data_IF_903844361845
#
_entry.id   IF_903844361845
#
_cell.length_a   1.000
_cell.length_b   1.000
_cell.length_c   1.000
_cell.angle_alpha   90.00
_cell.angle_beta   90.00
_cell.angle_gamma   90.00
#
_symmetry.space_group_name_H-M   'P 1'
#
loop_
_entity.id
_entity.type
_entity.pdbx_description
1 polymer ?
#
# COMPACT_ATOMS: atom_id res chain seq x y z
N UNK A 1 -36.15 31.20 34.99
CA UNK A 1 -35.37 31.42 34.22
C UNK A 1 -34.23 30.39 33.62
N UNK A 2 -33.88 29.31 32.49
CA UNK A 2 -33.39 28.48 32.29
C UNK A 2 -32.05 28.86 31.77
N UNK A 3 -31.18 29.13 31.66
CA UNK A 3 -30.00 29.68 31.15
C UNK A 3 -29.17 27.70 30.67
N UNK A 4 -29.69 27.78 29.44
CA UNK A 4 -28.85 27.06 28.03
C UNK A 4 -27.19 26.92 27.97
N UNK A 5 -26.57 26.12 28.93
CA UNK A 5 -25.13 26.07 28.53
C UNK A 5 -24.89 25.63 27.20
N UNK A 6 -24.02 26.23 26.31
CA UNK A 6 -23.86 25.85 25.21
C UNK A 6 -22.73 24.89 25.08
N UNK A 7 -22.85 23.82 24.39
CA UNK A 7 -22.32 22.57 24.00
C UNK A 7 -20.70 22.64 23.92
N UNK A 8 -19.65 22.61 24.93
CA UNK A 8 -18.35 22.60 24.68
C UNK A 8 -17.95 21.66 23.72
N UNK A 9 -17.36 22.21 22.99
CA UNK A 9 -17.13 21.26 21.48
C UNK A 9 -15.24 21.10 21.70
N UNK A 10 -15.05 19.65 22.11
CA UNK A 10 -13.31 19.49 22.48
C UNK A 10 -12.78 20.03 21.22
N UNK A 11 -11.72 20.62 21.24
CA UNK A 11 -10.94 20.77 20.08
C UNK A 11 -10.23 19.44 19.96
N UNK A 12 -10.68 18.56 18.84
CA UNK A 12 -9.58 17.92 18.06
C UNK A 12 -8.36 18.77 17.65
N UNK A 13 -7.38 18.21 18.38
CA UNK A 13 -6.13 18.93 17.27
C UNK A 13 -5.29 18.29 16.50
N UNK A 14 -6.30 17.92 15.27
CA UNK A 14 -5.75 16.91 14.38
C UNK A 14 -4.79 17.85 13.52
N UNK A 15 -3.17 17.34 14.09
CA UNK A 15 -2.02 17.81 13.15
C UNK A 15 -2.31 16.91 11.61
N UNK A 16 -2.71 18.45 11.19
CA UNK A 16 -2.44 18.17 9.26
C UNK A 16 -1.10 17.22 9.00
N UNK A 17 -0.85 16.23 9.35
CA UNK A 17 -0.10 15.36 8.65
C UNK A 17 -0.25 14.95 7.23
N UNK A 18 0.32 16.09 6.10
CA UNK A 18 -0.06 15.78 5.19
C UNK A 18 -0.17 14.13 4.26
N UNK A 19 0.57 13.37 5.21
CA UNK A 19 0.05 11.76 5.08
C UNK A 19 -1.21 11.33 5.71
N UNK A 20 -1.30 11.78 6.63
CA UNK A 20 -2.59 11.72 7.06
C UNK A 20 -4.04 11.08 6.28
N UNK A 21 -4.10 11.61 5.24
CA UNK A 21 -5.21 11.81 4.18
C UNK A 21 -4.96 10.32 2.96
N UNK A 22 -3.70 10.28 2.67
CA UNK A 22 -3.70 8.93 2.09
C UNK A 22 -4.00 7.44 3.04
N UNK A 23 -3.45 7.33 4.02
CA UNK A 23 -4.04 6.60 5.10
C UNK A 23 -5.36 6.22 5.46
N UNK A 24 -6.09 7.53 5.35
CA UNK A 24 -7.49 7.19 5.61
C UNK A 24 -8.10 6.80 4.61
N UNK A 25 -7.47 7.07 3.22
CA UNK A 25 -8.26 6.59 1.89
C UNK A 25 -8.23 4.98 1.71
N UNK A 26 -6.43 4.55 2.50
CA UNK A 26 -6.34 3.11 2.41
C UNK A 26 -7.54 2.56 3.50
N UNK A 27 -7.17 3.10 4.77
CA UNK A 27 -8.25 2.44 5.65
C UNK A 27 -9.90 2.09 5.57
N UNK A 28 -10.46 3.17 4.33
CA UNK A 28 -11.72 3.20 4.12
C UNK A 28 -11.48 2.05 2.76
N UNK A 29 -10.50 1.86 2.01
CA UNK A 29 -10.51 0.84 0.60
C UNK A 29 -10.22 -0.70 1.69
N UNK A 30 -9.28 -0.49 2.88
CA UNK A 30 -9.67 -1.96 3.47
C UNK A 30 -10.92 -2.10 4.10
N UNK A 31 -11.72 -1.09 4.79
CA UNK A 31 -12.98 -0.98 5.14
C UNK A 31 -13.77 -1.93 3.97
N UNK A 32 -13.64 -1.26 3.00
CA UNK A 32 -14.84 -1.73 1.69
C UNK A 32 -14.07 -3.46 1.50
N UNK A 33 -12.65 -4.22 1.60
CA UNK A 33 -12.27 -5.39 1.35
C UNK A 33 -12.43 -5.74 -0.10
N UNK A 34 -12.09 -5.01 -0.98
CA UNK A 34 -11.45 -5.22 -1.99
C UNK A 34 -10.22 -5.30 -2.55
N UNK A 35 -9.60 -6.15 -2.86
CA UNK A 35 -8.20 -6.51 -2.44
C UNK A 35 -7.62 -7.30 -1.03
N UNK A 36 -5.99 -7.48 -1.37
CA UNK A 36 -5.34 -7.77 0.27
C UNK A 36 -4.85 -6.46 0.69
N UNK A 37 -5.14 -6.25 1.86
CA UNK A 37 -4.44 -4.57 2.51
C UNK A 37 -3.52 -5.70 3.54
N UNK A 38 -2.17 -4.71 3.81
CA UNK A 38 -0.80 -4.90 4.71
C UNK A 38 -1.07 -3.52 5.05
N UNK A 39 -1.54 -3.41 6.54
CA UNK A 39 -0.73 -1.91 7.25
C UNK A 39 0.48 -2.07 7.91
N UNK A 40 0.74 -1.51 8.49
CA UNK A 40 2.44 -0.69 9.34
C UNK A 40 2.31 -1.56 10.28
N UNK A 41 1.98 -2.10 10.77
CA UNK A 41 1.44 -3.52 12.00
C UNK A 41 1.76 -4.57 11.31
N UNK A 42 1.60 -5.31 10.46
CA UNK A 42 1.83 -6.26 9.17
C UNK A 42 2.73 -6.08 9.12
N UNK A 43 3.60 -5.47 8.19
CA UNK A 43 4.40 -4.84 7.57
C UNK A 43 5.95 -5.32 8.35
N UNK A 44 5.42 -4.56 9.72
CA UNK A 44 6.78 -4.11 10.84
C UNK A 44 6.83 -6.00 11.10
N UNK A 45 5.52 -6.71 11.67
CA UNK A 45 5.98 -7.98 12.13
C UNK A 45 6.49 -9.11 11.27
N UNK A 46 6.48 -8.31 10.08
CA UNK A 46 7.46 -9.41 8.55
C UNK A 46 8.99 -9.55 8.72
N UNK A 47 9.04 -8.04 9.33
CA UNK A 47 10.50 -7.13 9.42
C UNK A 47 11.55 -7.36 7.74
N UNK A 48 10.93 -7.05 6.85
CA UNK A 48 11.27 -6.80 5.42
C UNK A 48 12.72 -6.62 5.41
N UNK A 49 13.45 -7.07 4.63
CA UNK A 49 14.92 -6.69 4.21
C UNK A 49 14.54 -5.78 2.78
N UNK A 50 14.06 -6.58 1.90
CA UNK A 50 13.58 -6.09 0.89
C UNK A 50 12.09 -5.62 0.87
N UNK A 51 11.53 -4.77 -0.39
CA UNK A 51 10.38 -4.72 -0.32
C UNK A 51 9.48 -5.70 -1.22
N UNK A 52 10.27 -6.91 -1.91
CA UNK A 52 9.31 -8.10 -2.13
C UNK A 52 9.25 -8.91 -0.74
N UNK A 53 9.62 -8.71 0.08
CA UNK A 53 9.30 -9.36 1.26
C UNK A 53 8.20 -9.16 2.03
N UNK A 54 7.92 -7.38 2.01
CA UNK A 54 6.71 -7.14 2.81
C UNK A 54 5.09 -7.86 1.89
N UNK A 55 5.39 -8.22 0.51
CA UNK A 55 4.55 -9.41 -0.34
C UNK A 55 4.49 -10.72 0.17
N UNK A 56 5.57 -11.10 0.63
CA UNK A 56 5.62 -12.48 1.06
C UNK A 56 4.68 -13.12 1.84
N UNK A 57 3.65 -14.60 1.33
CA UNK A 57 2.71 -14.56 2.12
C UNK A 57 1.19 -13.89 1.53
N UNK A 58 1.32 -12.89 0.87
CA UNK A 58 0.22 -11.91 0.46
C UNK A 58 -0.23 -13.28 -1.10
N UNK A 59 -1.96 -13.46 -0.54
CA UNK A 59 -2.53 -13.86 -1.74
C UNK A 59 -2.58 -13.78 -3.21
N UNK A 60 -2.58 -14.03 -4.04
CA UNK A 60 -2.25 -13.21 -5.79
C UNK A 60 -1.26 -12.77 -6.34
N UNK A 61 -0.23 -12.71 -5.05
CA UNK A 61 1.09 -12.25 -5.06
C UNK A 61 2.32 -13.43 -5.70
N UNK A 62 3.43 -13.19 -6.54
CA UNK A 62 4.14 -14.35 -6.39
C UNK A 62 5.39 -13.73 -6.35
N UNK A 63 6.57 -14.08 -5.48
CA UNK A 63 7.75 -13.14 -5.60
C UNK A 63 8.66 -14.23 -6.63
N UNK A 64 9.29 -13.71 -7.13
CA UNK A 64 10.47 -14.66 -7.99
C UNK A 64 11.94 -13.90 -8.12
N UNK A 65 12.54 -14.92 -7.37
CA UNK A 65 14.07 -13.83 -7.72
C UNK A 65 14.77 -12.84 -9.02
N UNK A 66 15.09 -11.84 -8.79
CA UNK A 66 15.56 -11.24 -9.77
C UNK A 66 17.04 -10.74 -10.34
N UNK A 67 17.35 -10.38 -10.64
CA UNK A 67 18.86 -9.91 -10.84
C UNK A 67 19.22 -9.27 -10.03
N UNK A 68 20.72 -9.86 -9.61
CA UNK A 68 21.41 -8.95 -8.55
C UNK A 68 20.92 -9.02 -7.02
N UNK A 69 19.83 -10.30 -6.72
CA UNK A 69 19.72 -10.37 -5.40
C UNK A 69 18.28 -9.39 -4.89
N UNK A 70 17.55 -8.73 -6.34
CA UNK A 70 16.43 -7.87 -6.35
C UNK A 70 15.62 -8.54 -6.40
N UNK A 71 14.28 -9.11 -6.15
CA UNK A 71 13.20 -9.86 -5.77
C UNK A 71 12.12 -9.40 -6.72
N UNK A 72 11.47 -10.33 -7.73
CA UNK A 72 10.15 -9.48 -8.76
C UNK A 72 9.12 -9.58 -7.57
N UNK A 73 8.39 -8.62 -8.14
CA UNK A 73 6.98 -9.11 -7.33
C UNK A 73 6.17 -9.19 -8.53
N UNK A 74 5.31 -10.08 -9.14
CA UNK A 74 4.09 -10.06 -9.78
C UNK A 74 3.00 -10.50 -9.60
N UNK A 75 2.26 -10.17 -9.84
CA UNK A 75 0.73 -10.86 -10.20
C UNK A 75 0.29 -11.70 -10.21
N UNK A 76 -0.43 -12.91 -9.48
CA UNK A 76 -1.14 -13.92 -10.45
C UNK A 76 -1.86 -13.45 -11.70
N UNK A 77 -1.61 -13.60 -12.62
CA UNK A 77 -2.83 -13.20 -14.04
C UNK A 77 -3.95 -14.54 -13.71
N UNK A 78 -5.15 -14.18 -14.61
CA UNK A 78 -6.07 -15.05 -15.05
C UNK A 78 -5.57 -15.66 -16.38
N UNK A 79 -6.04 -17.05 -16.59
CA UNK A 79 -6.13 -17.44 -18.06
C UNK A 79 -4.48 -17.55 -18.39
N UNK A 80 -4.39 -17.29 -19.84
CA UNK A 80 -3.76 -17.54 -20.60
C UNK A 80 -2.04 -16.50 -20.02
N UNK A 81 -2.66 -15.65 -19.72
CA UNK A 81 -1.54 -14.69 -19.20
C UNK A 81 0.05 -14.78 -18.24
N UNK A 82 0.01 -15.92 -17.67
CA UNK A 82 0.79 -16.02 -16.44
C UNK A 82 0.78 -15.31 -15.39
N UNK A 83 1.89 -15.32 -14.55
CA UNK A 83 2.38 -14.61 -13.58
C UNK A 83 2.92 -13.41 -14.83
N UNK A 84 2.42 -11.93 -14.07
CA UNK A 84 2.99 -10.97 -14.99
C UNK A 84 2.95 -9.65 -13.76
N UNK A 85 3.82 -8.68 -14.44
CA UNK A 85 4.13 -7.42 -13.17
C UNK A 85 3.00 -6.51 -12.97
N UNK A 86 2.57 -6.27 -11.70
CA UNK A 86 2.00 -5.37 -11.48
C UNK A 86 1.81 -3.69 -12.00
N UNK A 87 0.69 -3.16 -12.37
CA UNK A 87 1.10 -1.41 -11.83
C UNK A 87 1.40 -0.77 -10.88
N UNK A 88 2.31 -0.52 -10.64
CA UNK A 88 2.89 0.36 -9.41
C UNK A 88 2.13 1.54 -8.82
N UNK A 89 1.51 1.80 -8.15
CA UNK A 89 1.40 3.55 -7.50
C UNK A 89 2.01 3.73 -6.23
N UNK A 90 2.74 4.64 -6.18
CA UNK A 90 3.53 5.36 -5.11
C UNK A 90 2.52 6.66 -4.89
N UNK A 91 2.19 6.50 -3.72
CA UNK A 91 1.50 7.54 -3.04
C UNK A 91 0.59 8.06 -3.86
N UNK A 92 -0.08 7.09 -4.54
CA UNK A 92 -1.18 7.61 -5.48
C UNK A 92 -0.64 8.22 -7.18
N UNK A 93 0.86 7.67 -7.05
CA UNK A 93 1.71 8.43 -8.29
C UNK A 93 1.63 7.03 -9.20
N UNK A 94 1.27 6.69 -10.59
CA UNK A 94 1.81 6.11 -11.24
C UNK A 94 3.30 5.59 -11.54
N UNK A 95 3.75 4.82 -11.18
CA UNK A 95 5.53 4.23 -11.29
C UNK A 95 5.53 3.01 -12.30
N UNK A 96 6.39 3.76 -13.48
CA UNK A 96 6.94 2.87 -14.07
C UNK A 96 7.58 1.72 -13.71
N UNK A 97 7.15 0.58 -13.83
CA UNK A 97 8.08 -0.78 -12.99
C UNK A 97 7.79 -2.07 -13.80
N UNK A 98 8.27 -2.21 -15.44
CA UNK A 98 7.82 -2.77 -16.57
C UNK A 98 8.84 -4.22 -16.21
N UNK A 99 10.17 -4.42 -14.80
CA UNK A 99 10.87 -5.63 -14.66
C UNK A 99 10.17 -6.32 -12.99
N UNK A 100 9.18 -5.47 -12.66
CA UNK A 100 8.74 -6.14 -11.39
C UNK A 100 9.72 -5.86 -10.20
N UNK A 101 10.50 -4.86 -9.87
CA UNK A 101 11.82 -4.70 -8.68
C UNK A 101 11.48 -3.54 -7.88
N UNK A 102 10.82 -3.68 -7.38
CA UNK A 102 10.57 -2.73 -6.54
C UNK A 102 11.00 -1.53 -5.37
N UNK A 103 12.45 -2.50 -5.21
CA UNK A 103 13.45 -2.05 -4.30
C UNK A 103 14.20 -0.85 -5.23
N UNK A 104 14.26 -0.37 -6.58
CA UNK A 104 14.67 0.55 -7.07
C UNK A 104 13.72 1.81 -6.95
N UNK A 105 12.47 1.68 -6.19
CA UNK A 105 11.31 2.80 -6.48
C UNK A 105 11.19 3.23 -5.02
N UNK A 106 11.31 2.62 -3.92
CA UNK A 106 11.00 2.61 -2.35
C UNK A 106 11.65 1.86 -1.88
N UNK A 107 12.32 2.17 -0.55
CA UNK A 107 13.10 1.38 0.85
C UNK A 107 12.00 0.74 1.48
N UNK A 108 12.01 -1.07 1.44
CA UNK A 108 10.99 -1.58 2.39
C UNK A 108 10.91 -0.97 3.71
N UNK A 109 11.72 -0.09 4.36
CA UNK A 109 11.56 0.60 5.49
C UNK A 109 10.84 1.75 5.28
N UNK A 110 10.41 2.46 4.44
CA UNK A 110 9.76 3.19 3.95
C UNK A 110 8.17 3.00 4.02
N UNK A 111 7.80 1.97 3.49
CA UNK A 111 6.94 1.32 3.60
C UNK A 111 5.74 1.15 4.58
N UNK A 112 5.00 1.72 4.75
CA UNK A 112 3.55 2.16 5.65
C UNK A 112 2.62 0.98 5.63
N UNK A 113 1.78 1.09 4.56
CA UNK A 113 0.86 0.54 3.76
C UNK A 113 0.75 -0.11 2.40
N UNK A 114 0.41 -1.36 1.79
CA UNK A 114 0.50 -1.84 0.83
C UNK A 114 -1.01 -2.23 0.39
N UNK A 115 -1.73 -1.59 -0.64
CA UNK A 115 -3.02 -2.24 -0.80
C UNK A 115 -2.21 -3.36 -2.39
N UNK A 116 -3.17 -4.36 -2.59
CA UNK A 116 -2.47 -5.81 -3.71
C UNK A 116 -4.01 -5.92 -4.35
N UNK A 117 -4.44 -5.25 -5.51
CA UNK A 117 -5.68 -5.59 -6.45
C UNK A 117 -5.25 -6.63 -7.37
N UNK A 118 -4.76 -7.94 -6.99
CA UNK A 118 -4.60 -9.03 -8.52
C UNK A 118 -6.02 -9.60 -9.14
N UNK A 119 -6.98 -8.90 -9.41
CA UNK A 119 -8.35 -8.73 -9.96
C UNK A 119 -8.78 -7.56 -10.53
N UNK A 120 -8.57 -7.91 -12.01
CA UNK A 120 -9.03 -5.98 -12.30
C UNK A 120 -10.39 -5.29 -12.25
N UNK A 121 -11.62 -6.34 -11.67
CA UNK A 121 -12.13 -5.99 -11.63
C UNK A 121 -12.53 -5.31 -10.15
N UNK A 122 -11.39 -5.56 -9.23
CA UNK A 122 -11.18 -5.27 -7.70
C UNK A 122 -10.60 -3.27 -7.75
N UNK A 123 -9.76 -3.02 -8.88
CA UNK A 123 -8.93 -1.98 -8.86
C UNK A 123 -9.71 -1.12 -8.78
N UNK A 124 -9.39 -0.16 -7.69
CA UNK A 124 -10.22 1.00 -7.61
C UNK A 124 -9.99 1.76 -9.30
N UNK A 125 -10.77 2.72 -9.85
CA UNK A 125 -10.63 3.58 -10.93
C UNK A 125 -9.48 4.18 -10.96
N UNK A 126 -9.55 4.60 -9.91
CA UNK A 126 -7.88 5.73 -9.88
C UNK A 126 -6.78 4.98 -9.87
N UNK A 127 -6.74 3.52 -9.86
CA UNK A 127 -5.74 2.59 -10.14
C UNK A 127 -5.61 1.94 -10.90
N UNK A 128 -6.27 1.69 -12.18
CA UNK A 128 -7.09 0.89 -13.08
C UNK A 128 -5.21 1.41 -14.17
N UNK A 129 -5.10 0.25 -14.68
CA UNK A 129 -4.30 0.73 -16.08
C UNK A 129 -4.34 -0.29 -16.85
N UNK A 130 -4.29 -0.30 -18.13
CA UNK A 130 -4.80 -1.11 -19.58
C UNK A 130 -3.82 -2.52 -19.32
N UNK A 131 -2.75 -2.73 -18.48
CA UNK A 131 -2.23 -3.65 -18.32
C UNK A 131 -2.59 -4.90 -17.90
N UNK A 132 -3.89 -5.24 -17.78
CA UNK A 132 -4.93 -6.44 -17.33
C UNK A 132 -4.17 -7.19 -16.20
N UNK A 133 -2.93 -7.12 -15.31
CA UNK A 133 -2.47 -7.84 -14.59
C UNK A 133 -2.76 -7.30 -13.32
N UNK A 134 -3.51 -6.24 -13.05
CA UNK A 134 -4.12 -5.80 -11.45
C UNK A 134 -3.05 -4.88 -11.10
N UNK A 135 -3.16 -4.53 -9.87
CA UNK A 135 -2.23 -2.93 -9.73
C UNK A 135 -1.78 -3.25 -7.99
N UNK A 136 -0.95 -2.68 -7.75
CA UNK A 136 -0.05 -2.59 -6.12
C UNK A 136 -0.31 -1.01 -5.82
N UNK A 137 -0.62 -0.73 -5.07
CA UNK A 137 -0.31 0.28 -3.94
C UNK A 137 0.37 0.59 -3.21
N UNK A 138 1.07 1.39 -2.79
CA UNK A 138 2.35 1.60 -1.93
C UNK A 138 2.21 2.99 -1.01
N UNK A 139 1.97 2.56 -0.07
CA UNK A 139 2.02 4.26 0.93
C UNK A 139 3.11 4.29 1.88
N UNK A 140 3.96 5.07 1.50
CA UNK A 140 5.13 5.75 2.12
C UNK A 140 4.87 6.77 2.99
N UNK A 141 5.81 7.13 4.00
CA UNK A 141 5.66 8.13 4.92
C UNK A 141 6.69 7.86 6.29
N UNK A 142 7.26 9.35 6.83
CA UNK A 142 8.40 9.37 7.75
C UNK A 142 7.86 8.60 8.95
N UNK A 143 8.72 7.47 9.42
CA UNK A 143 8.28 6.77 10.80
C UNK A 143 8.82 7.72 11.51
N UNK A 144 7.36 7.98 12.20
CA UNK A 144 7.56 8.82 13.73
C UNK A 144 8.44 7.93 14.69
N UNK A 145 9.77 8.67 14.86
CA UNK A 145 11.10 8.08 16.03
C UNK A 145 9.88 7.86 17.05
N UNK A 146 10.20 6.90 17.81
CA UNK A 146 9.98 6.75 19.25
C UNK A 146 10.39 7.97 19.89
N UNK A 147 9.38 8.97 20.49
CA UNK A 147 9.53 9.82 21.50
C UNK A 147 10.61 9.25 22.33
N UNK A 148 11.60 9.65 22.06
CA UNK A 148 12.61 9.90 23.19
C UNK A 148 12.25 10.58 24.44
N UNK A 149 11.35 9.62 25.49
CA UNK A 149 11.13 9.59 26.70
C UNK A 149 12.47 10.66 27.67
#
# INVERSE_FOLDING_TARGET
MLAALPPAVDTMRVRADRMAVPLAEFERRRKLGFGHFLDEAQITARAPNNVADVFRSTPGVVTMPGQFGRDRVLLRGTGMTGDCPPAVFLNGLLIPNEDGDLDAIVNARDVRAVEVYARTASVPLQFQTRNGCGSVVIWTGARSAPARQ
#
